data_IF_332442449331
#
_entry.id   IF_332442449331
#
_cell.length_a   1.000
_cell.length_b   1.000
_cell.length_c   1.000
_cell.angle_alpha   90.00
_cell.angle_beta   90.00
_cell.angle_gamma   90.00
#
_symmetry.space_group_name_H-M   'P 1'
#
loop_
_entity.id
_entity.type
_entity.pdbx_description
1 polymer ?
#
# COMPACT_ATOMS: atom_id res chain seq x y z
N UNK A 1 -3.10 11.44 14.39
CA UNK A 1 -1.69 10.72 15.08
C UNK A 1 -1.18 9.68 13.48
N UNK A 2 -0.11 10.52 13.64
CA UNK A 2 0.76 9.87 12.13
C UNK A 2 2.28 9.36 12.53
N UNK A 3 2.68 10.12 13.73
CA UNK A 3 4.01 9.43 14.01
C UNK A 3 2.97 8.99 15.72
N UNK A 4 3.14 7.54 15.66
CA UNK A 4 2.85 6.47 17.02
C UNK A 4 4.22 6.26 17.48
N UNK A 5 3.59 5.95 18.86
CA UNK A 5 4.59 5.38 19.43
C UNK A 5 5.25 4.42 19.00
N UNK A 6 4.75 3.60 18.29
CA UNK A 6 5.53 2.22 18.09
C UNK A 6 7.03 2.91 16.87
N UNK A 7 6.29 3.37 15.98
CA UNK A 7 7.17 4.02 14.66
C UNK A 7 8.39 4.84 15.75
N UNK A 8 7.67 5.80 16.29
CA UNK A 8 9.20 6.57 17.04
C UNK A 8 9.88 5.58 17.97
N UNK A 9 9.49 4.06 18.25
CA UNK A 9 10.04 3.68 19.37
C UNK A 9 11.33 2.46 18.09
N UNK A 10 10.93 2.66 16.87
CA UNK A 10 11.66 1.77 16.01
C UNK A 10 12.53 2.49 14.80
N UNK A 11 12.53 3.75 14.85
CA UNK A 11 12.91 4.79 14.46
C UNK A 11 13.72 5.84 14.79
N UNK A 12 14.89 5.13 15.58
CA UNK A 12 15.61 6.76 16.23
C UNK A 12 16.31 7.79 15.72
N UNK A 13 16.73 7.63 14.31
CA UNK A 13 17.41 8.59 13.79
C UNK A 13 15.87 9.30 12.64
N UNK A 14 16.20 10.42 13.35
CA UNK A 14 15.15 11.93 12.96
C UNK A 14 15.78 13.01 12.73
N UNK A 15 15.08 13.99 11.42
CA UNK A 15 15.42 15.39 11.44
C UNK A 15 14.21 15.88 11.11
N UNK A 16 13.58 17.10 11.27
CA UNK A 16 12.50 18.14 11.24
C UNK A 16 12.97 19.41 10.28
N UNK A 17 12.12 19.22 9.35
CA UNK A 17 12.13 20.86 8.95
C UNK A 17 11.49 21.89 9.70
N UNK A 18 11.39 23.04 9.37
CA UNK A 18 10.38 24.08 9.69
C UNK A 18 9.19 23.24 10.23
N UNK A 19 8.63 23.57 11.40
CA UNK A 19 6.90 22.95 11.78
C UNK A 19 6.40 24.57 12.09
N UNK A 20 5.03 24.05 12.45
CA UNK A 20 4.35 25.16 13.12
C UNK A 20 3.96 25.60 14.19
N UNK A 21 4.10 23.96 15.08
CA UNK A 21 4.26 24.35 16.68
C UNK A 21 4.96 23.69 17.30
N UNK A 22 5.34 23.93 18.49
CA UNK A 22 6.45 22.91 19.29
C UNK A 22 5.77 21.73 19.99
N UNK A 23 4.07 21.88 19.80
CA UNK A 23 4.06 20.31 19.64
C UNK A 23 4.47 19.38 18.44
N UNK A 24 4.28 19.93 17.38
CA UNK A 24 4.62 19.33 16.31
C UNK A 24 6.01 19.06 16.67
N UNK A 25 6.98 19.65 16.54
CA UNK A 25 8.55 19.43 16.99
C UNK A 25 8.68 18.21 18.28
N UNK A 26 7.75 18.22 19.11
CA UNK A 26 7.91 16.96 20.10
C UNK A 26 7.02 15.79 19.35
N UNK A 27 6.51 15.69 18.59
CA UNK A 27 5.87 14.85 17.88
C UNK A 27 6.59 13.86 16.96
N UNK A 28 7.65 15.17 16.27
CA UNK A 28 8.67 14.40 15.60
C UNK A 28 10.09 13.93 16.36
N UNK A 29 10.53 14.73 16.62
CA UNK A 29 12.01 14.84 17.62
C UNK A 29 12.02 14.88 18.90
N UNK A 30 10.84 14.29 20.01
CA UNK A 30 10.21 14.34 21.05
C UNK A 30 10.86 15.81 22.03
N UNK A 31 12.01 16.17 21.45
CA UNK A 31 12.51 17.86 21.94
C UNK A 31 11.64 18.98 20.81
N UNK A 32 11.20 20.21 21.58
CA UNK A 32 11.24 21.30 20.77
C UNK A 32 12.17 22.04 20.30
N UNK A 33 12.22 22.63 19.60
CA UNK A 33 13.02 23.66 18.36
C UNK A 33 12.86 23.87 16.94
N UNK A 34 12.13 22.70 16.53
CA UNK A 34 11.93 22.60 14.96
C UNK A 34 10.94 23.87 14.92
N UNK A 35 10.20 24.50 15.77
CA UNK A 35 9.08 25.56 15.45
C UNK A 35 9.85 26.75 14.82
N UNK A 36 11.17 26.97 15.42
CA UNK A 36 12.32 27.84 15.31
C UNK A 36 13.01 28.39 14.49
N UNK A 37 12.99 27.36 13.14
CA UNK A 37 13.69 27.01 11.88
C UNK A 37 13.21 28.49 11.20
N UNK A 38 13.98 28.27 10.05
CA UNK A 38 13.41 29.47 9.55
C UNK A 38 13.42 29.06 7.68
N UNK A 39 13.21 27.70 7.98
CA UNK A 39 12.61 27.06 6.58
C UNK A 39 13.49 27.10 5.26
N UNK A 40 13.44 26.70 4.31
CA UNK A 40 13.94 26.90 2.75
C UNK A 40 15.23 25.81 2.87
N UNK A 41 14.94 25.07 4.02
CA UNK A 41 16.22 23.74 3.47
C UNK A 41 17.09 23.63 5.53
N UNK A 42 16.72 24.72 6.04
CA UNK A 42 17.06 24.77 7.56
C UNK A 42 16.28 23.41 8.64
N UNK A 43 17.01 22.84 8.88
CA UNK A 43 16.52 21.23 9.73
C UNK A 43 17.24 21.38 11.21
N UNK A 44 16.49 20.46 11.93
CA UNK A 44 17.00 19.59 13.27
C UNK A 44 17.29 18.29 12.57
N UNK A 45 18.35 17.91 13.02
CA UNK A 45 18.76 16.43 12.73
C UNK A 45 19.25 15.76 14.27
N UNK A 46 18.81 14.40 14.61
CA UNK A 46 19.07 13.82 15.52
C UNK A 46 19.12 12.49 15.21
N UNK A 47 20.94 12.50 15.69
CA UNK A 47 21.75 11.32 15.04
C UNK A 47 21.15 10.39 16.54
N UNK A 48 20.83 9.09 16.51
CA UNK A 48 20.51 8.29 17.36
C UNK A 48 21.70 8.25 18.83
N UNK A 49 22.81 8.08 18.04
CA UNK A 49 24.19 8.27 19.10
C UNK A 49 24.67 9.57 19.86
N UNK A 50 24.53 10.50 19.10
CA UNK A 50 24.24 12.05 19.78
C UNK A 50 23.34 12.36 20.84
N UNK A 51 23.83 13.32 22.07
CA UNK A 51 23.15 13.56 22.88
C UNK A 51 21.73 14.62 22.25
N UNK A 52 22.56 15.49 21.22
CA UNK A 52 21.09 16.46 21.22
C UNK A 52 20.94 16.90 19.79
N UNK A 53 19.76 16.95 19.06
CA UNK A 53 20.10 17.27 17.78
C UNK A 53 20.42 18.59 16.96
N UNK A 54 21.39 18.18 15.80
CA UNK A 54 22.35 19.32 15.40
C UNK A 54 20.95 20.00 14.57
N UNK A 55 21.90 21.23 14.03
CA UNK A 55 20.98 22.37 13.49
C UNK A 55 21.59 22.39 11.86
N UNK A 56 21.01 21.80 11.00
CA UNK A 56 21.90 21.31 9.38
C UNK A 56 21.15 22.41 8.73
N UNK A 57 21.66 23.34 7.56
CA UNK A 57 21.17 23.83 6.41
C UNK A 57 21.82 22.41 5.17
N UNK A 58 20.68 22.14 4.68
CA UNK A 58 19.93 21.26 4.03
C UNK A 58 20.38 22.03 2.17
N UNK A 59 21.24 21.10 1.85
CA UNK A 59 21.15 21.16 0.28
C UNK A 59 20.25 21.78 -0.30
N UNK A 60 20.46 22.90 -1.05
CA UNK A 60 19.28 23.52 -2.67
C UNK A 60 19.66 22.32 -3.59
N UNK A 61 18.94 21.65 -4.35
CA UNK A 61 18.31 20.94 -5.33
C UNK A 61 17.35 21.25 -6.41
N UNK A 62 17.74 21.66 -7.57
CA UNK A 62 16.66 21.96 -8.67
C UNK A 62 16.65 20.50 -9.55
N UNK A 63 14.62 20.89 -9.57
CA UNK A 63 14.36 19.60 -10.74
C UNK A 63 14.90 19.03 -11.67
N UNK A 64 15.48 20.22 -12.55
CA UNK A 64 16.76 19.87 -13.55
C UNK A 64 17.24 18.91 -13.06
N UNK A 65 18.31 18.90 -12.42
CA UNK A 65 19.22 18.65 -11.26
C UNK A 65 18.80 16.98 -11.20
N UNK A 66 17.87 16.69 -10.54
CA UNK A 66 17.26 15.69 -10.33
C UNK A 66 17.09 14.49 -11.64
N UNK A 67 16.40 15.42 -12.46
CA UNK A 67 16.05 14.72 -13.85
C UNK A 67 17.74 14.26 -14.41
N UNK A 68 18.79 15.12 -14.30
CA UNK A 68 19.50 15.10 -15.03
C UNK A 68 20.85 14.01 -15.03
N UNK A 69 20.61 13.53 -13.01
CA UNK A 69 20.98 12.17 -12.32
C UNK A 69 20.16 11.16 -12.60
N UNK A 70 18.91 11.51 -12.83
CA UNK A 70 17.92 9.86 -13.43
C UNK A 70 18.09 9.43 -14.76
N UNK A 71 18.73 10.42 -15.39
CA UNK A 71 18.64 10.42 -16.73
C UNK A 71 20.07 9.57 -17.22
N UNK A 72 21.21 9.71 -16.40
CA UNK A 72 22.02 9.01 -16.44
C UNK A 72 22.28 7.99 -16.07
N UNK A 73 21.34 7.60 -14.97
CA UNK A 73 21.04 5.88 -14.58
C UNK A 73 20.26 5.69 -15.27
N UNK A 74 18.81 5.52 -15.89
CA UNK A 74 18.41 5.09 -16.77
C UNK A 74 19.10 4.52 -18.00
N UNK A 75 20.35 5.90 -18.57
CA UNK A 75 20.81 5.31 -20.01
C UNK A 75 22.32 4.36 -19.67
N UNK A 76 22.58 4.17 -17.94
CA UNK A 76 23.42 3.20 -17.92
C UNK A 76 22.57 1.67 -17.77
N UNK A 77 21.12 1.52 -17.90
CA UNK A 77 20.32 0.35 -18.09
C UNK A 77 19.42 0.29 -19.00
N UNK A 78 20.23 1.20 -20.52
CA UNK A 78 19.27 0.72 -22.04
C UNK A 78 17.92 1.07 -21.84
N UNK A 79 17.56 1.96 -20.76
CA UNK A 79 16.16 2.43 -20.32
C UNK A 79 14.84 0.93 -19.83
N UNK A 80 16.14 -0.65 -20.10
CA UNK A 80 15.34 -1.72 -19.47
C UNK A 80 15.52 -1.47 -17.90
N UNK A 81 14.60 -1.36 -16.78
CA UNK A 81 14.32 -1.42 -15.71
C UNK A 81 13.50 -2.75 -15.11
N UNK A 82 14.27 -3.22 -14.14
CA UNK A 82 14.14 -4.53 -13.87
C UNK A 82 13.75 -4.66 -12.65
N UNK A 83 11.47 -4.32 -12.59
CA UNK A 83 11.06 -4.70 -11.29
C UNK A 83 10.60 -5.84 -10.34
N UNK A 84 11.25 -6.03 -9.36
CA UNK A 84 10.96 -7.59 -8.24
C UNK A 84 9.03 -7.51 -8.31
N UNK A 85 8.19 -8.10 -9.06
CA UNK A 85 6.94 -8.15 -9.13
C UNK A 85 6.42 -8.59 -7.85
N UNK A 86 7.00 -9.10 -6.79
CA UNK A 86 6.88 -9.85 -5.63
C UNK A 86 6.42 -8.71 -4.99
N UNK A 87 7.91 -7.73 -4.90
CA UNK A 87 8.30 -6.31 -4.48
C UNK A 87 7.15 -5.37 -4.58
N UNK A 88 6.48 -4.98 -6.05
CA UNK A 88 5.25 -4.13 -6.28
C UNK A 88 4.39 -4.74 -6.19
N UNK A 89 3.96 -5.58 -5.52
CA UNK A 89 2.62 -5.97 -5.55
C UNK A 89 1.40 -5.66 -6.36
N UNK A 90 0.08 -5.97 -6.43
CA UNK A 90 -0.88 -5.58 -6.94
C UNK A 90 -1.29 -3.99 -6.94
N UNK A 91 -0.40 -2.93 -8.03
CA UNK A 91 -0.69 -1.87 -7.91
C UNK A 91 -1.78 -1.26 -7.90
N UNK A 92 -2.69 -1.59 -7.20
CA UNK A 92 -4.32 -0.60 -6.58
C UNK A 92 -3.71 0.03 -4.99
N UNK A 93 -2.59 0.40 -4.79
CA UNK A 93 -2.21 1.89 -4.17
C UNK A 93 -2.44 2.59 -5.26
N UNK A 94 -3.75 3.17 -5.33
CA UNK A 94 -4.09 3.93 -5.80
C UNK A 94 -3.57 5.69 -5.86
N UNK A 95 -2.90 5.78 -7.16
CA UNK A 95 -1.59 6.97 -7.03
C UNK A 95 -2.04 7.76 -6.61
N UNK A 96 -1.35 8.12 -5.38
CA UNK A 96 -1.43 9.31 -4.39
C UNK A 96 -1.39 10.31 -5.59
N UNK A 97 -2.23 11.02 -6.18
CA UNK A 97 -1.64 12.13 -7.57
C UNK A 97 -1.32 13.25 -6.78
N UNK A 98 0.14 13.42 -6.60
CA UNK A 98 0.57 14.48 -6.92
C UNK A 98 -0.19 15.67 -7.65
N UNK A 99 -0.89 16.66 -6.86
CA UNK A 99 -1.17 17.47 -8.45
C UNK A 99 -0.01 17.76 -9.31
N UNK A 100 0.14 17.58 -10.42
CA UNK A 100 1.10 18.15 -11.29
C UNK A 100 1.24 16.46 -12.08
N UNK A 101 1.15 15.92 -11.99
CA UNK A 101 1.80 14.50 -12.78
C UNK A 101 0.40 14.41 -13.82
N UNK A 102 0.43 14.48 -15.41
CA UNK A 102 0.10 14.47 -16.09
C UNK A 102 1.08 13.15 -17.29
N UNK A 103 0.58 12.12 -16.52
CA UNK A 103 1.26 10.74 -17.41
C UNK A 103 0.48 9.78 -17.56
N UNK A 104 -0.41 9.28 -18.50
CA UNK A 104 -1.01 8.24 -18.81
C UNK A 104 -0.44 7.05 -18.30
N UNK A 105 -1.45 6.01 -18.29
CA UNK A 105 -1.09 4.50 -17.98
C UNK A 105 -2.48 3.84 -17.38
N UNK A 106 -3.25 4.18 -18.31
CA UNK A 106 -4.79 3.56 -18.32
C UNK A 106 -4.58 2.02 -18.54
N UNK A 107 -5.40 0.95 -18.60
CA UNK A 107 -6.14 -0.18 -19.07
C UNK A 107 -4.96 -1.44 -18.85
N UNK A 108 -5.28 -2.45 -18.10
CA UNK A 108 -4.90 -3.68 -18.04
C UNK A 108 -4.71 -4.80 -16.43
N UNK A 109 -6.03 -4.86 -16.01
CA UNK A 109 -6.07 -5.45 -15.70
C UNK A 109 -7.09 -6.25 -14.88
N UNK A 110 -8.56 -6.81 -16.01
CA UNK A 110 -9.51 -6.85 -15.82
C UNK A 110 -9.80 -8.55 -16.16
N UNK A 111 -9.08 -9.08 -16.98
CA UNK A 111 -8.37 -10.88 -17.46
C UNK A 111 -8.57 -11.32 -16.36
N UNK A 112 -7.74 -10.92 -15.34
CA UNK A 112 -7.39 -12.02 -14.69
C UNK A 112 -8.06 -12.32 -13.51
N UNK A 113 -9.18 -11.57 -12.59
CA UNK A 113 -10.29 -11.54 -11.89
C UNK A 113 -10.95 -12.72 -12.20
N UNK A 114 -10.91 -12.87 -13.36
CA UNK A 114 -12.46 -14.10 -13.74
C UNK A 114 -12.04 -15.29 -13.34
N UNK A 115 -10.77 -15.82 -13.73
CA UNK A 115 -9.94 -17.02 -13.24
C UNK A 115 -10.07 -17.30 -12.10
N UNK A 116 -9.61 -15.91 -11.06
CA UNK A 116 -9.32 -16.60 -9.63
C UNK A 116 -10.88 -16.85 -9.12
N UNK A 117 -11.64 -15.76 -9.32
CA UNK A 117 -13.33 -15.80 -8.74
C UNK A 117 -13.68 -17.76 -8.94
N UNK A 118 -13.54 -18.07 -10.26
CA UNK A 118 -13.74 -20.12 -9.78
C UNK A 118 -12.77 -20.30 -9.41
N UNK A 119 -11.94 -20.33 -8.59
CA UNK A 119 -11.22 -21.17 -7.44
C UNK A 119 -11.82 -20.85 -5.97
N UNK A 120 -12.29 -19.51 -6.35
CA UNK A 120 -12.62 -18.90 -4.62
C UNK A 120 -13.94 -19.63 -4.35
N UNK A 121 -14.59 -19.18 -5.75
CA UNK A 121 -16.25 -20.15 -5.46
C UNK A 121 -15.70 -21.46 -4.94
N UNK A 122 -15.15 -22.39 -5.73
CA UNK A 122 -14.89 -23.62 -5.39
C UNK A 122 -14.30 -23.82 -3.79
N UNK A 123 -13.30 -23.25 -3.41
CA UNK A 123 -12.80 -23.20 -2.47
C UNK A 123 -13.86 -22.83 -0.62
N UNK A 124 -14.50 -21.80 -1.53
CA UNK A 124 -15.62 -21.21 0.01
C UNK A 124 -16.69 -22.02 -0.22
N UNK A 125 -17.45 -22.87 -1.22
CA UNK A 125 -18.14 -23.72 -1.07
C UNK A 125 -18.02 -25.18 -0.37
N UNK A 126 -16.60 -25.76 -0.67
CA UNK A 126 -15.91 -26.58 -0.35
C UNK A 126 -15.88 -27.10 1.30
N UNK A 127 -15.45 -25.52 1.50
CA UNK A 127 -14.75 -24.87 3.25
C UNK A 127 -15.75 -24.90 3.88
N UNK A 128 -17.14 -24.46 3.63
CA UNK A 128 -17.72 -23.76 4.30
C UNK A 128 -17.23 -22.27 5.30
N UNK A 129 -16.36 -22.10 4.54
CA UNK A 129 -15.59 -21.03 5.17
C UNK A 129 -15.66 -19.64 3.92
N UNK A 130 -16.27 -18.43 4.05
CA UNK A 130 -16.38 -17.17 3.39
C UNK A 130 -15.81 -16.69 4.42
N UNK A 131 -14.30 -16.44 4.12
CA UNK A 131 -13.03 -16.01 5.06
C UNK A 131 -12.19 -15.13 4.05
N UNK A 132 -12.13 -13.84 4.16
CA UNK A 132 -11.16 -12.70 3.13
C UNK A 132 -10.02 -13.37 3.43
N UNK A 133 -9.14 -13.63 4.88
CA UNK A 133 -8.13 -13.57 5.05
C UNK A 133 -7.82 -15.94 5.31
N UNK A 134 -8.81 -16.75 4.79
CA UNK A 134 -8.77 -17.72 4.16
C UNK A 134 -8.68 -17.60 2.76
N UNK A 135 -8.87 -16.77 1.74
CA UNK A 135 -8.84 -16.46 0.48
C UNK A 135 -7.62 -15.69 0.25
N UNK A 136 -7.03 -14.90 0.84
CA UNK A 136 -5.56 -14.65 0.60
C UNK A 136 -4.81 -15.42 0.53
N UNK A 137 -4.74 -16.50 1.82
CA UNK A 137 -3.79 -17.40 2.23
C UNK A 137 -3.77 -18.76 0.81
N UNK A 138 -4.97 -19.00 0.51
CA UNK A 138 -4.96 -19.89 -0.35
C UNK A 138 -5.58 -19.81 -2.03
N UNK A 139 -5.45 -18.49 -2.11
CA UNK A 139 -5.29 -17.96 -3.60
C UNK A 139 -3.31 -17.05 -3.60
N UNK A 140 -3.34 -17.30 -2.34
CA UNK A 140 -1.92 -16.29 -2.80
C UNK A 140 -2.15 -14.80 -3.01
N UNK A 141 -3.21 -13.94 -3.10
CA UNK A 141 -3.38 -12.89 -3.21
C UNK A 141 -3.26 -12.03 -2.19
N UNK A 142 -3.51 -10.55 -3.04
CA UNK A 142 -3.50 -9.36 -1.16
C UNK A 142 -4.47 -9.40 -1.06
N UNK A 143 -5.12 -8.92 0.56
CA UNK A 143 -6.02 -8.73 1.40
C UNK A 143 -7.20 -7.59 0.40
N UNK A 144 -6.64 -6.81 -0.32
CA UNK A 144 -7.78 -5.81 -1.34
C UNK A 144 -8.17 -7.01 -2.67
N UNK A 145 -7.50 -7.53 -2.66
CA UNK A 145 -8.00 -8.40 -3.92
C UNK A 145 -8.86 -9.54 -3.50
N UNK A 146 -8.28 -10.01 -2.12
CA UNK A 146 -9.25 -11.08 -1.84
C UNK A 146 -10.62 -10.33 -1.26
N UNK A 147 -10.47 -9.36 -0.70
CA UNK A 147 -11.62 -8.51 -0.53
C UNK A 147 -12.86 -8.54 -1.53
N UNK A 148 -12.01 -7.97 -2.73
CA UNK A 148 -12.79 -7.82 -4.10
C UNK A 148 -13.49 -8.92 -4.17
N UNK A 149 -12.81 -10.44 -4.18
CA UNK A 149 -13.50 -11.74 -5.03
C UNK A 149 -14.27 -11.98 -3.74
N UNK A 150 -14.03 -11.69 -2.50
CA UNK A 150 -15.37 -12.02 -1.81
C UNK A 150 -16.74 -10.97 -1.72
N UNK A 151 -16.18 -9.72 -2.13
CA UNK A 151 -17.98 -8.91 -2.43
C UNK A 151 -18.61 -9.14 -3.99
N UNK A 152 -17.52 -10.01 -4.82
CA UNK A 152 -17.95 -10.15 -6.09
C UNK A 152 -19.10 -11.99 -6.05
N UNK A 153 -18.28 -12.53 -4.79
CA UNK A 153 -18.84 -13.93 -4.12
C UNK A 153 -20.13 -13.51 -3.61
N UNK A 154 -20.49 -12.09 -3.06
CA UNK A 154 -21.45 -11.93 -2.53
C UNK A 154 -22.64 -11.73 -3.52
N UNK A 155 -22.24 -10.98 -4.70
CA UNK A 155 -23.08 -10.59 -5.86
C UNK A 155 -23.72 -11.45 -6.50
N UNK A 156 -22.68 -12.89 -6.92
CA UNK A 156 -23.21 -14.05 -7.37
C UNK A 156 -23.57 -15.16 -6.53
N UNK A 157 -23.86 -14.16 -5.07
CA UNK A 157 -24.86 -15.63 -4.56
C UNK A 157 -24.12 -15.92 -3.57
N UNK A 158 -23.07 -16.71 -3.30
CA UNK A 158 -22.59 -17.64 -3.26
C UNK A 158 -22.27 -17.46 -1.67
N UNK A 159 -21.98 -16.27 -0.77
CA UNK A 159 -21.77 -15.95 0.14
C UNK A 159 -22.88 -15.13 0.59
N UNK A 160 -23.43 -14.77 1.69
CA UNK A 160 -24.15 -13.94 2.72
C UNK A 160 -23.29 -12.68 3.04
N UNK A 161 -24.01 -11.53 3.16
CA UNK A 161 -23.81 -10.48 3.41
C UNK A 161 -22.66 -9.95 4.45
N UNK A 162 -21.95 -8.84 4.57
CA UNK A 162 -20.98 -8.53 5.34
C UNK A 162 -21.26 -8.34 6.86
N UNK A 163 -20.76 -9.18 7.70
CA UNK A 163 -20.62 -9.35 9.11
C UNK A 163 -19.74 -8.58 9.77
N UNK A 164 -19.05 -7.74 9.35
CA UNK A 164 -18.07 -7.02 9.87
C UNK A 164 -16.90 -8.16 10.25
N UNK A 165 -15.88 -8.36 11.47
CA UNK A 165 -14.39 -9.07 11.08
C UNK A 165 -15.13 -10.52 11.39
N UNK A 166 -16.17 -11.18 11.23
CA UNK A 166 -16.67 -12.72 11.24
C UNK A 166 -16.64 -13.50 9.83
N UNK A 167 -16.06 -14.39 9.69
CA UNK A 167 -16.33 -15.16 8.28
C UNK A 167 -18.28 -15.07 7.78
N UNK A 168 -18.46 -14.60 6.47
CA UNK A 168 -19.65 -14.44 6.07
C UNK A 168 -20.33 -16.42 5.70
N UNK A 169 -21.32 -16.44 5.61
CA UNK A 169 -22.24 -17.56 5.79
C UNK A 169 -21.90 -18.04 3.91
N UNK A 170 -21.76 -19.57 3.58
CA UNK A 170 -21.62 -19.54 2.66
C UNK A 170 -23.71 -19.83 2.25
N UNK A 171 -23.90 -19.62 0.89
CA UNK A 171 -25.67 -19.39 0.84
C UNK A 171 -25.43 -20.84 -0.59
N UNK A 172 -24.26 -21.25 -1.25
CA UNK A 172 -23.93 -21.45 -1.84
C UNK A 172 -23.74 -23.33 -2.10
N UNK A 173 -24.58 -24.11 -2.06
CA UNK A 173 -24.29 -26.18 -1.51
C UNK A 173 -23.68 -26.45 -2.75
N UNK A 174 -22.34 -27.64 -2.50
CA UNK A 174 -21.58 -28.26 -3.54
C UNK A 174 -22.53 -28.84 -4.46
N UNK A 175 -23.42 -29.53 -4.67
CA UNK A 175 -24.55 -29.92 -5.40
C UNK A 175 -24.69 -28.63 -6.48
N UNK A 176 -25.25 -27.46 -6.11
CA UNK A 176 -25.20 -26.56 -7.00
C UNK A 176 -23.98 -25.56 -7.39
N UNK A 177 -23.14 -25.90 -6.76
CA UNK A 177 -21.49 -25.42 -7.47
C UNK A 177 -21.78 -25.88 -8.72
N UNK A 178 -21.47 -27.92 -8.66
CA UNK A 178 -21.66 -28.55 -9.64
C UNK A 178 -22.40 -28.10 -11.00
N UNK A 179 -24.20 -27.79 -10.71
CA UNK A 179 -24.52 -27.29 -11.62
C UNK A 179 -23.90 -26.31 -12.15
N UNK A 180 -24.05 -25.16 -11.56
CA UNK A 180 -23.37 -24.04 -12.37
C UNK A 180 -22.17 -23.80 -12.81
N UNK A 181 -21.27 -24.80 -12.41
CA UNK A 181 -20.01 -25.28 -13.70
C UNK A 181 -20.26 -25.47 -14.91
N UNK A 182 -20.88 -27.09 -14.70
CA UNK A 182 -21.76 -27.83 -15.76
C UNK A 182 -22.43 -26.67 -16.93
N UNK A 183 -23.13 -25.58 -16.65
CA UNK A 183 -24.07 -25.26 -17.35
C UNK A 183 -22.97 -23.78 -18.27
N UNK A 184 -21.75 -23.83 -17.70
CA UNK A 184 -20.76 -22.48 -18.07
C UNK A 184 -19.46 -23.47 -19.20
N UNK A 185 -19.72 -24.68 -19.22
CA UNK A 185 -19.08 -25.35 -20.45
C UNK A 185 -19.98 -25.74 -21.33
#
# INVERSE_FOLDING_TARGET
NVITGVIKANIPARFAFSVASATDSKVIMNVGGAERLVGKGDMLFLDPAAPSAERIQGCFVEEKEVQAVVNIWRDQTNNEIHYVEEVVGDNNIAAVALPGATGGGGAGADEDDDGMMLQAMELVVRSQLGSTSMLQRKLKVGFARAGRIMDMLEEHGVVGPSLGSKSREVLMTVEELEDALASRG
#
